data_IF_033830296931
#
_entry.id   IF_033830296931
#
_cell.length_a   1.000
_cell.length_b   1.000
_cell.length_c   1.000
_cell.angle_alpha   90.00
_cell.angle_beta   90.00
_cell.angle_gamma   90.00
#
_symmetry.space_group_name_H-M   'P 1'
#
loop_
_entity.id
_entity.type
_entity.pdbx_description
1 polymer ?
#
# COMPACT_ATOMS: atom_id res chain seq x y z
N UNK A 1 0.95 40.48 -53.46
CA UNK A 1 0.32 39.88 -52.19
C UNK A 1 0.43 38.04 -51.65
N UNK A 2 0.79 37.69 -50.66
CA UNK A 2 1.14 36.40 -50.73
C UNK A 2 -0.43 35.73 -50.72
N UNK A 3 -0.35 34.50 -51.07
CA UNK A 3 -1.59 33.46 -50.71
C UNK A 3 -1.10 32.89 -49.28
N UNK A 4 -1.85 32.82 -48.82
CA UNK A 4 -2.26 31.81 -47.46
C UNK A 4 -2.62 30.71 -47.70
N UNK A 5 -1.87 29.60 -47.59
CA UNK A 5 -2.25 28.44 -48.12
C UNK A 5 -2.68 28.11 -46.56
N UNK A 6 -4.35 27.79 -46.35
CA UNK A 6 -4.58 27.20 -45.68
C UNK A 6 -4.57 26.04 -45.51
N UNK A 7 -3.66 25.69 -44.82
CA UNK A 7 -2.88 24.25 -44.25
C UNK A 7 -4.31 23.34 -44.00
N UNK A 8 -4.65 22.52 -44.49
CA UNK A 8 -6.09 21.79 -44.47
C UNK A 8 -5.30 20.54 -43.33
N UNK A 9 -5.67 20.62 -42.59
CA UNK A 9 -5.44 19.76 -41.27
C UNK A 9 -5.95 18.72 -41.77
N UNK A 10 -5.09 17.42 -42.32
CA UNK A 10 -5.46 16.12 -42.64
C UNK A 10 -6.48 15.61 -41.15
N UNK A 11 -7.55 15.05 -42.11
CA UNK A 11 -8.72 14.21 -41.73
C UNK A 11 -7.82 13.28 -41.26
N UNK A 12 -6.95 13.00 -40.49
CA UNK A 12 -6.80 11.18 -39.55
C UNK A 12 -7.56 10.65 -39.74
N UNK A 13 -8.34 9.88 -40.17
CA UNK A 13 -9.68 9.26 -40.07
C UNK A 13 -9.14 8.17 -38.77
N UNK A 14 -9.19 9.39 -37.93
CA UNK A 14 -9.34 8.21 -36.25
C UNK A 14 -10.26 7.02 -35.91
N UNK A 15 -9.60 6.09 -36.33
CA UNK A 15 -10.64 4.61 -36.20
C UNK A 15 -11.78 4.79 -34.94
N UNK A 16 -12.86 4.48 -35.58
CA UNK A 16 -13.62 4.49 -34.69
C UNK A 16 -14.04 3.60 -33.74
N UNK A 17 -13.08 2.70 -33.57
CA UNK A 17 -12.41 1.54 -32.70
C UNK A 17 -11.71 2.36 -31.85
N UNK A 18 -10.67 3.16 -31.95
CA UNK A 18 -9.87 4.08 -31.21
C UNK A 18 -10.41 5.45 -30.19
N UNK A 19 -11.69 5.70 -30.96
CA UNK A 19 -13.11 6.67 -30.26
C UNK A 19 -13.32 5.75 -29.56
N UNK A 20 -13.77 5.01 -29.27
CA UNK A 20 -15.01 4.29 -28.12
C UNK A 20 -13.91 3.28 -27.54
N UNK A 21 -12.64 3.05 -27.65
CA UNK A 21 -11.73 2.13 -26.29
C UNK A 21 -11.21 3.38 -25.79
N UNK A 22 -10.80 4.69 -26.07
CA UNK A 22 -10.72 5.31 -25.84
C UNK A 22 -11.72 6.10 -24.41
N UNK A 23 -12.52 6.51 -24.88
CA UNK A 23 -14.19 6.59 -24.57
C UNK A 23 -13.93 5.56 -23.39
N UNK A 24 -13.83 4.52 -23.00
CA UNK A 24 -14.56 3.64 -22.57
C UNK A 24 -13.62 3.22 -21.53
N UNK A 25 -12.10 3.47 -21.85
CA UNK A 25 -10.91 2.84 -20.59
C UNK A 25 -11.39 4.50 -19.68
N UNK A 26 -11.29 5.46 -20.48
CA UNK A 26 -11.72 6.17 -19.50
C UNK A 26 -13.07 6.85 -18.43
N UNK A 27 -13.67 5.75 -18.86
CA UNK A 27 -15.13 5.78 -17.84
C UNK A 27 -15.01 4.92 -16.47
N UNK A 28 -14.07 3.92 -17.42
CA UNK A 28 -13.42 3.17 -16.39
C UNK A 28 -12.42 3.43 -14.92
N UNK A 29 -11.26 4.00 -15.54
CA UNK A 29 -10.65 5.07 -14.72
C UNK A 29 -11.75 5.74 -13.74
N UNK A 30 -12.46 6.51 -14.79
CA UNK A 30 -13.53 7.67 -13.98
C UNK A 30 -14.31 6.73 -12.92
N UNK A 31 -14.27 5.96 -12.59
CA UNK A 31 -15.72 4.88 -11.96
C UNK A 31 -14.26 4.02 -11.07
N UNK A 32 -13.17 3.69 -11.45
CA UNK A 32 -12.18 3.70 -10.40
C UNK A 32 -12.16 4.29 -9.44
N UNK A 33 -11.62 5.97 -10.39
CA UNK A 33 -11.32 7.22 -9.27
C UNK A 33 -12.24 7.35 -8.23
N UNK A 34 -13.83 7.29 -8.80
CA UNK A 34 -14.56 7.31 -7.59
C UNK A 34 -14.60 6.03 -6.57
N UNK A 35 -14.80 4.72 -6.82
CA UNK A 35 -14.53 3.68 -6.09
C UNK A 35 -13.64 4.23 -4.80
N UNK A 36 -12.24 4.14 -5.35
CA UNK A 36 -11.20 4.65 -4.46
C UNK A 36 -11.20 5.37 -3.87
N UNK A 37 -11.63 7.30 -4.14
CA UNK A 37 -12.92 8.27 -3.23
C UNK A 37 -13.53 7.34 -2.42
N UNK A 38 -14.79 7.05 -2.79
CA UNK A 38 -15.25 5.92 -1.37
C UNK A 38 -14.87 5.16 -0.79
N UNK A 39 -13.79 4.48 -0.48
CA UNK A 39 -13.04 3.84 -0.01
C UNK A 39 -12.00 4.77 0.96
N UNK A 40 -11.84 6.00 0.60
CA UNK A 40 -10.94 6.80 1.35
C UNK A 40 -11.50 7.35 2.60
N UNK A 41 -12.91 7.67 1.94
CA UNK A 41 -14.21 8.52 2.56
C UNK A 41 -14.56 7.44 3.91
N UNK A 42 -14.70 6.22 3.66
CA UNK A 42 -15.29 4.93 4.64
C UNK A 42 -14.29 4.72 5.58
N UNK A 43 -12.94 4.73 5.22
CA UNK A 43 -12.01 4.54 5.92
C UNK A 43 -11.59 6.09 7.37
N UNK A 44 -11.51 7.33 6.65
CA UNK A 44 -11.80 8.04 7.01
C UNK A 44 -12.62 8.58 8.05
N UNK A 45 -13.89 7.80 7.96
CA UNK A 45 -15.33 8.47 8.89
C UNK A 45 -14.93 6.86 9.84
N UNK A 46 -14.09 5.58 9.60
CA UNK A 46 -14.35 5.18 10.68
C UNK A 46 -13.15 5.43 11.74
N UNK A 47 -12.17 6.45 11.32
CA UNK A 47 -11.16 6.96 12.03
C UNK A 47 -11.40 8.06 12.90
N UNK A 48 -12.62 9.07 12.32
CA UNK A 48 -12.81 9.94 12.74
C UNK A 48 -13.76 9.67 14.67
N UNK A 49 -13.71 8.37 14.79
CA UNK A 49 -14.63 8.61 16.34
C UNK A 49 -13.67 8.62 17.39
N UNK A 50 -12.21 8.84 17.40
CA UNK A 50 -11.51 8.90 18.94
C UNK A 50 -10.41 9.51 18.53
N UNK A 51 -10.40 10.79 17.67
CA UNK A 51 -9.05 11.25 18.07
C UNK A 51 -9.27 12.93 18.43
N UNK A 52 -9.46 14.42 18.68
CA UNK A 52 -9.38 15.45 18.74
C UNK A 52 -8.70 16.35 18.17
N UNK A 53 -8.24 16.96 17.28
CA UNK A 53 -7.82 18.15 17.07
C UNK A 53 -5.85 18.24 17.13
N UNK A 54 -5.64 17.24 17.48
CA UNK A 54 -4.04 17.78 17.91
C UNK A 54 -2.85 17.08 17.02
N UNK A 55 -3.31 16.71 15.35
CA UNK A 55 -2.08 16.53 14.70
C UNK A 55 -2.32 17.11 13.38
N UNK A 56 -2.40 18.35 13.22
CA UNK A 56 -3.05 18.84 11.81
C UNK A 56 -1.77 18.59 11.46
N UNK A 57 -0.39 18.27 11.71
CA UNK A 57 1.06 18.36 11.01
C UNK A 57 1.38 16.90 10.42
N UNK A 58 0.66 15.94 11.21
CA UNK A 58 0.59 14.82 10.78
C UNK A 58 -0.44 14.09 9.59
N UNK A 59 -1.19 15.26 9.46
CA UNK A 59 -2.67 14.68 8.99
C UNK A 59 -2.35 14.27 7.37
N UNK A 60 -1.44 14.88 6.75
CA UNK A 60 -0.75 14.74 5.40
C UNK A 60 -0.08 13.30 5.28
N UNK A 61 0.27 12.38 6.00
CA UNK A 61 0.81 11.52 5.79
C UNK A 61 -0.02 10.25 6.85
N UNK A 62 -1.45 10.44 6.78
CA UNK A 62 -2.27 9.75 7.48
C UNK A 62 -2.58 8.76 5.73
N UNK A 63 -2.90 7.32 5.61
CA UNK A 63 -2.97 6.53 4.45
C UNK A 63 -4.40 7.15 3.88
N UNK A 64 -5.54 6.99 5.01
CA UNK A 64 -6.75 6.93 4.93
C UNK A 64 -7.06 9.07 3.99
N UNK A 65 -6.43 9.85 4.37
CA UNK A 65 -6.31 11.17 4.13
C UNK A 65 -5.75 11.11 2.15
N UNK A 66 -4.29 10.54 2.06
CA UNK A 66 -3.71 10.13 0.79
C UNK A 66 -4.57 9.30 0.09
N UNK A 67 -5.87 8.64 0.15
CA UNK A 67 -6.30 7.79 -0.48
C UNK A 67 -7.27 8.92 -1.08
N UNK A 68 -8.33 9.52 0.18
CA UNK A 68 -8.89 10.73 -0.61
C UNK A 68 -8.44 11.67 -1.64
N UNK A 69 -6.91 12.30 -1.50
CA UNK A 69 -6.70 13.30 -2.12
C UNK A 69 -6.65 12.36 -3.65
N UNK A 70 -5.89 11.43 -3.78
CA UNK A 70 -5.21 10.62 -5.02
C UNK A 70 -6.80 10.38 -5.84
N UNK A 71 -7.68 9.98 -5.00
CA UNK A 71 -9.49 9.49 -5.40
C UNK A 71 -9.97 10.44 -5.90
N UNK A 72 -9.40 12.04 -5.47
CA UNK A 72 -10.32 12.77 -5.87
C UNK A 72 -9.55 13.30 -7.29
N UNK A 73 -8.36 13.54 -7.12
CA UNK A 73 -7.68 14.45 -8.54
C UNK A 73 -7.99 13.23 -9.45
N UNK A 74 -7.89 11.85 -9.71
CA UNK A 74 -8.30 10.42 -10.50
C UNK A 74 -9.53 10.67 -10.86
N UNK A 75 -10.20 10.99 -9.83
CA UNK A 75 -12.28 11.57 -10.35
C UNK A 75 -12.37 12.66 -11.56
N UNK A 76 -11.37 13.66 -11.04
CA UNK A 76 -11.51 14.99 -11.72
C UNK A 76 -11.24 14.63 -12.88
N UNK A 77 -9.22 14.28 -12.73
CA UNK A 77 -8.75 14.05 -14.60
C UNK A 77 -9.77 13.10 -15.35
N UNK A 78 -10.42 11.97 -14.44
CA UNK A 78 -11.40 11.31 -15.62
C UNK A 78 -12.40 11.68 -16.01
N UNK A 79 -13.16 12.52 -15.24
CA UNK A 79 -14.13 13.08 -15.39
C UNK A 79 -14.09 14.26 -16.54
N UNK A 80 -12.62 15.11 -16.41
CA UNK A 80 -12.69 15.60 -17.35
C UNK A 80 -12.18 14.68 -19.04
N UNK A 81 -11.97 14.17 -18.70
CA UNK A 81 -10.76 13.27 -20.09
C UNK A 81 -12.90 12.28 -20.73
N UNK A 82 -13.52 12.19 -20.07
CA UNK A 82 -14.98 11.26 -20.26
C UNK A 82 -15.44 12.59 -20.89
N UNK A 83 -16.10 13.59 -20.39
CA UNK A 83 -16.66 14.39 -20.74
C UNK A 83 -16.11 15.39 -21.97
N UNK A 84 -14.57 15.69 -21.91
CA UNK A 84 -14.00 15.93 -23.16
C UNK A 84 -13.98 15.23 -24.76
N UNK A 85 -14.08 13.73 -24.27
CA UNK A 85 -14.30 13.22 -25.16
C UNK A 85 -16.13 12.80 -25.79
N UNK A 86 -17.36 13.01 -24.59
CA UNK A 86 -18.51 12.98 -25.14
C UNK A 86 -18.61 14.48 -25.57
N UNK A 87 -18.65 15.40 -25.54
CA UNK A 87 -18.83 17.08 -25.93
C UNK A 87 -17.86 17.28 -27.16
N UNK A 88 -16.90 16.33 -27.50
CA UNK A 88 -16.16 16.56 -28.45
C UNK A 88 -14.97 18.09 -28.45
N UNK A 89 -14.93 18.50 -27.09
CA UNK A 89 -14.38 19.51 -26.54
C UNK A 89 -12.28 19.83 -26.89
N UNK A 90 -12.24 20.33 -27.62
CA UNK A 90 -10.90 20.16 -27.44
C UNK A 90 -10.14 20.67 -26.81
N UNK A 91 -10.86 21.93 -25.96
CA UNK A 91 -9.95 22.50 -24.72
C UNK A 91 -9.83 21.68 -23.85
N UNK A 92 -10.92 20.74 -23.09
CA UNK A 92 -11.15 19.53 -22.41
C UNK A 92 -10.58 18.82 -22.68
N UNK A 93 -10.27 18.05 -23.71
CA UNK A 93 -9.39 16.80 -24.34
C UNK A 93 -7.55 16.94 -24.10
N UNK A 94 -7.43 18.58 -24.21
CA UNK A 94 -5.71 18.91 -24.24
C UNK A 94 -6.07 19.40 -23.00
N UNK A 95 -6.37 19.95 -22.14
CA UNK A 95 -6.31 19.73 -20.62
C UNK A 95 -6.04 18.20 -19.64
N UNK A 96 -7.05 17.40 -20.43
CA UNK A 96 -6.75 15.74 -19.66
C UNK A 96 -5.47 15.45 -20.26
N UNK A 97 -4.75 15.82 -21.67
CA UNK A 97 -3.41 15.38 -21.88
C UNK A 97 -2.45 15.89 -21.23
N UNK A 98 -2.61 16.89 -20.99
CA UNK A 98 -1.88 17.72 -19.81
C UNK A 98 -1.33 17.60 -19.06
N UNK A 99 -2.58 16.98 -17.77
CA UNK A 99 -2.79 16.35 -16.87
C UNK A 99 -1.49 15.01 -16.48
N UNK A 100 -2.17 14.16 -17.80
CA UNK A 100 -1.67 13.19 -17.99
C UNK A 100 -0.09 13.32 -18.34
N UNK A 101 0.70 14.05 -18.90
CA UNK A 101 1.52 14.77 -19.14
C UNK A 101 2.53 14.93 -17.64
N UNK A 102 1.64 15.84 -17.19
CA UNK A 102 2.32 16.00 -15.60
C UNK A 102 2.55 15.01 -14.81
N UNK A 103 1.39 14.17 -15.10
CA UNK A 103 1.03 13.04 -13.91
C UNK A 103 2.54 11.84 -13.90
N UNK A 104 2.78 11.62 -15.74
CA UNK A 104 3.72 10.68 -15.97
C UNK A 104 5.55 11.25 -15.75
N UNK A 105 5.95 12.66 -15.74
CA UNK A 105 6.91 13.27 -15.24
C UNK A 105 6.99 13.15 -14.19
N UNK A 106 5.64 13.41 -13.09
CA UNK A 106 6.06 12.78 -11.55
C UNK A 106 6.12 11.57 -11.00
N UNK A 107 5.53 10.61 -12.11
CA UNK A 107 5.95 9.22 -11.82
C UNK A 107 7.36 8.80 -11.72
N UNK A 108 7.64 9.00 -13.39
CA UNK A 108 9.07 9.38 -14.00
C UNK A 108 9.98 9.59 -12.61
N UNK A 109 9.76 11.42 -12.48
CA UNK A 109 10.67 11.69 -11.13
C UNK A 109 11.11 10.50 -9.76
N UNK A 110 9.83 10.53 -9.92
CA UNK A 110 9.58 9.92 -8.40
C UNK A 110 10.04 8.16 -8.22
N UNK A 111 10.28 7.94 -9.40
CA UNK A 111 10.59 6.66 -9.67
C UNK A 111 12.44 6.08 -9.78
N UNK A 112 12.85 7.72 -10.19
CA UNK A 112 14.15 8.05 -9.84
C UNK A 112 14.77 8.54 -8.24
N UNK A 113 13.69 9.39 -8.22
CA UNK A 113 14.22 9.30 -6.17
C UNK A 113 14.01 8.06 -5.74
N UNK A 114 13.05 7.24 -5.84
CA UNK A 114 12.48 6.04 -5.48
C UNK A 114 14.16 5.19 -5.31
N UNK A 115 15.15 5.57 -6.43
CA UNK A 115 15.99 4.30 -6.95
C UNK A 115 17.03 4.64 -5.95
N UNK A 116 17.75 6.29 -6.14
CA UNK A 116 18.87 7.33 -5.46
C UNK A 116 18.15 6.93 -3.93
N UNK A 117 17.68 7.52 -3.29
CA UNK A 117 16.77 6.64 -1.79
C UNK A 117 16.27 5.78 -1.19
N UNK A 118 16.63 3.98 -2.15
CA UNK A 118 16.37 3.17 -1.74
C UNK A 118 16.60 2.54 0.09
N UNK A 119 17.76 3.52 0.33
CA UNK A 119 18.43 3.34 1.50
C UNK A 119 17.43 4.21 2.77
N UNK A 120 17.22 5.19 2.25
CA UNK A 120 16.56 6.55 3.28
C UNK A 120 15.40 5.41 3.37
N UNK A 121 14.47 5.07 2.22
CA UNK A 121 13.29 4.60 1.90
C UNK A 121 13.35 3.34 2.80
N UNK A 122 14.23 2.74 2.76
CA UNK A 122 14.03 1.04 3.29
C UNK A 122 14.44 0.97 4.57
N UNK A 123 14.98 2.82 5.71
CA UNK A 123 14.98 2.64 7.10
C UNK A 123 13.50 3.34 7.36
N UNK A 124 13.19 4.57 6.65
CA UNK A 124 11.47 4.75 7.20
C UNK A 124 10.51 3.56 7.36
N UNK A 125 10.65 2.48 5.56
CA UNK A 125 9.65 1.49 6.11
C UNK A 125 9.89 0.52 7.39
N UNK A 126 11.24 0.60 7.40
CA UNK A 126 11.46 -0.62 8.87
C UNK A 126 11.35 0.53 10.30
N UNK A 127 11.42 1.53 10.05
CA UNK A 127 10.62 2.25 11.59
C UNK A 127 9.52 2.17 11.48
N UNK A 128 8.27 2.42 10.37
CA UNK A 128 7.07 2.04 10.22
C UNK A 128 6.98 0.89 10.69
N UNK A 129 7.49 -0.19 10.13
CA UNK A 129 7.25 -1.40 10.61
C UNK A 129 7.40 -2.18 11.56
N UNK A 130 8.13 -1.21 12.31
CA UNK A 130 9.08 -1.79 13.87
C UNK A 130 7.37 -1.20 14.80
N UNK A 131 7.05 0.34 14.38
CA UNK A 131 5.82 0.75 15.27
C UNK A 131 4.51 -0.49 15.62
N UNK A 132 4.65 -0.75 13.96
CA UNK A 132 3.10 -2.03 14.05
C UNK A 132 3.81 -3.15 14.72
N UNK A 133 5.09 -4.05 14.95
CA UNK A 133 5.06 -4.48 15.60
C UNK A 133 4.98 -4.36 16.98
N UNK A 134 5.45 -2.99 17.74
CA UNK A 134 5.26 -3.11 19.12
C UNK A 134 3.50 -3.13 19.45
N UNK A 135 3.05 -1.93 18.39
CA UNK A 135 1.39 -1.76 19.07
C UNK A 135 0.39 -3.05 18.44
N UNK A 136 0.80 -4.53 17.62
CA UNK A 136 0.28 -5.85 17.11
C UNK A 136 -0.79 -6.32 18.27
N UNK A 137 -0.90 -6.07 19.36
CA UNK A 137 -1.83 -6.77 20.07
C UNK A 137 -2.81 -5.49 20.40
N UNK A 138 -2.44 -4.02 19.98
CA UNK A 138 -3.37 -3.06 20.68
C UNK A 138 -4.54 -2.73 19.53
N UNK A 139 -4.54 -3.30 18.18
CA UNK A 139 -5.46 -2.98 17.50
C UNK A 139 -5.61 -4.35 16.28
N UNK A 140 -6.60 -4.94 16.85
CA UNK A 140 -7.27 -6.28 15.16
C UNK A 140 -7.10 -5.79 13.92
N UNK A 141 -6.86 -4.94 13.36
CA UNK A 141 -6.51 -4.37 12.08
C UNK A 141 -5.23 -4.57 11.65
N UNK A 142 -4.45 -4.11 12.25
CA UNK A 142 -2.97 -4.06 12.50
C UNK A 142 -2.69 -5.43 12.58
N UNK A 143 -2.69 -6.09 13.45
CA UNK A 143 -2.93 -8.08 13.80
C UNK A 143 -2.89 -8.63 12.98
N UNK A 144 -4.36 -7.96 12.55
CA UNK A 144 -5.22 -9.01 10.81
C UNK A 144 -3.47 -8.42 9.80
N UNK A 145 -3.16 -7.37 9.46
CA UNK A 145 -2.36 -6.78 8.05
C UNK A 145 -1.46 -7.38 8.40
N UNK A 146 -0.64 -7.62 9.70
CA UNK A 146 0.92 -8.19 9.78
C UNK A 146 1.01 -9.62 9.46
N UNK A 147 -0.04 -10.45 10.58
CA UNK A 147 -0.68 -11.95 9.94
C UNK A 147 -0.25 -12.14 8.68
N UNK A 148 -1.61 -11.69 7.85
CA UNK A 148 -1.61 -11.49 6.10
C UNK A 148 0.10 -11.32 5.42
N UNK A 149 0.48 -10.54 5.46
CA UNK A 149 1.54 -9.48 5.19
C UNK A 149 2.67 -11.06 5.65
N UNK A 150 2.98 -11.41 6.75
CA UNK A 150 3.91 -12.66 7.28
C UNK A 150 3.59 -14.23 6.37
N UNK A 151 2.24 -14.33 6.74
CA UNK A 151 1.59 -15.65 5.87
C UNK A 151 1.61 -15.93 4.57
N UNK A 152 0.97 -15.14 3.68
CA UNK A 152 0.16 -15.11 2.58
C UNK A 152 1.15 -14.51 1.70
N UNK A 153 1.78 -12.96 1.90
CA UNK A 153 2.30 -12.20 1.10
C UNK A 153 3.58 -12.46 0.73
N UNK A 154 4.26 -12.29 2.13
CA UNK A 154 5.57 -12.72 1.64
C UNK A 154 6.40 -13.84 2.69
N UNK A 155 5.55 -14.16 3.18
CA UNK A 155 6.27 -15.90 3.78
C UNK A 155 7.58 -15.67 4.56
N UNK A 156 7.47 -14.44 5.31
CA UNK A 156 8.59 -14.22 6.09
C UNK A 156 8.32 -13.63 7.75
N UNK A 157 9.18 -13.45 8.84
CA UNK A 157 8.97 -13.58 10.09
C UNK A 157 9.70 -12.36 10.79
N UNK A 158 9.17 -11.22 11.30
CA UNK A 158 9.18 -9.73 11.32
C UNK A 158 9.94 -9.11 10.46
N UNK A 159 10.45 -7.78 10.76
CA UNK A 159 11.24 -7.30 9.51
C UNK A 159 12.39 -7.51 9.19
N UNK A 160 13.38 -7.59 9.62
CA UNK A 160 14.95 -8.65 9.69
C UNK A 160 14.98 -10.03 10.10
N UNK A 161 13.83 -10.38 10.52
CA UNK A 161 13.63 -11.91 11.41
C UNK A 161 12.60 -12.16 12.80
N UNK A 162 13.32 -13.22 12.88
CA UNK A 162 12.06 -13.76 14.57
C UNK A 162 12.65 -12.86 15.51
N UNK A 163 13.43 -12.13 16.08
CA UNK A 163 14.01 -11.40 16.94
C UNK A 163 13.50 -9.75 16.64
N UNK A 164 12.96 -9.61 15.87
CA UNK A 164 12.12 -8.33 15.95
C UNK A 164 10.93 -8.04 17.16
N UNK A 165 10.07 -8.91 17.05
CA UNK A 165 9.15 -9.46 18.02
C UNK A 165 9.81 -9.39 20.02
N UNK A 166 11.41 -8.95 19.80
CA UNK A 166 11.72 -8.81 21.51
C UNK A 166 11.03 -7.06 21.55
N UNK A 167 10.72 -6.49 21.11
CA UNK A 167 10.52 -4.79 20.80
C UNK A 167 8.98 -4.68 21.35
N UNK A 168 8.04 -6.09 21.21
CA UNK A 168 6.77 -6.13 21.69
C UNK A 168 6.24 -6.89 23.28
N UNK A 169 5.66 -5.96 23.45
CA UNK A 169 5.69 -6.17 25.31
C UNK A 169 5.17 -7.68 25.61
N UNK A 170 4.47 -8.33 24.83
CA UNK A 170 3.63 -9.46 24.94
C UNK A 170 4.49 -10.80 24.50
N UNK A 171 5.46 -10.43 23.32
CA UNK A 171 6.60 -11.55 23.18
C UNK A 171 8.21 -11.17 23.69
N UNK A 172 8.22 -10.43 23.64
CA UNK A 172 9.80 -10.10 24.71
C UNK A 172 9.52 -11.11 25.86
N UNK A 173 11.09 -11.75 25.93
CA UNK A 173 11.39 -12.33 26.79
C UNK A 173 11.36 -12.43 27.85
N UNK A 174 11.45 -10.99 28.68
CA UNK A 174 11.64 -10.47 29.97
C UNK A 174 9.68 -10.22 30.53
N UNK A 175 8.92 -10.31 29.35
CA UNK A 175 7.48 -10.51 29.76
C UNK A 175 6.72 -11.64 30.58
N UNK A 176 8.17 -12.73 30.77
CA UNK A 176 7.61 -14.03 31.12
C UNK A 176 7.73 -13.64 32.69
N UNK A 177 8.35 -13.06 33.01
CA UNK A 177 8.25 -12.21 34.91
C UNK A 177 6.84 -11.59 34.78
N UNK A 178 6.39 -10.95 33.99
CA UNK A 178 4.96 -10.03 34.21
C UNK A 178 3.86 -11.41 33.74
N UNK A 179 3.86 -12.17 33.09
CA UNK A 179 2.97 -13.54 33.36
C UNK A 179 2.87 -13.70 31.57
N UNK A 180 3.36 -12.76 30.85
CA UNK A 180 2.64 -13.17 28.87
C UNK A 180 3.31 -14.89 28.65
N UNK A 181 2.20 -15.18 28.96
CA UNK A 181 2.52 -16.74 28.11
C UNK A 181 3.21 -16.87 26.41
N UNK A 182 3.51 -15.83 26.12
CA UNK A 182 3.94 -15.37 24.35
C UNK A 182 5.36 -14.95 24.76
N UNK A 183 5.76 -14.95 25.60
CA UNK A 183 7.53 -14.37 26.15
C UNK A 183 8.15 -15.53 25.80
N UNK A 184 9.19 -14.82 24.55
CA UNK A 184 10.31 -15.30 23.91
C UNK A 184 9.41 -16.43 22.57
N UNK A 185 8.19 -15.84 22.23
CA UNK A 185 7.20 -16.49 21.01
C UNK A 185 7.68 -15.56 19.97
N UNK A 186 6.56 -16.30 18.95
CA UNK A 186 6.57 -15.10 17.60
C UNK A 186 4.98 -15.58 16.88
N UNK A 187 4.09 -14.97 16.63
CA UNK A 187 2.91 -15.37 16.34
C UNK A 187 2.36 -16.19 15.15
N UNK A 188 1.69 -16.49 15.65
CA UNK A 188 1.26 -17.92 14.06
C UNK A 188 1.60 -17.82 12.96
N UNK A 189 1.23 -16.80 12.02
CA UNK A 189 1.92 -16.21 10.91
C UNK A 189 3.22 -16.72 10.37
N UNK A 190 3.93 -16.50 11.30
CA UNK A 190 5.76 -16.50 11.08
C UNK A 190 5.71 -17.99 10.97
N UNK A 191 4.50 -19.05 11.28
CA UNK A 191 4.80 -20.60 11.28
C UNK A 191 5.07 -21.07 9.65
N UNK A 192 5.58 -22.02 9.16
CA UNK A 192 4.91 -22.61 8.15
C UNK A 192 4.36 -23.82 8.38
N UNK A 193 3.61 -23.91 7.48
CA UNK A 193 2.13 -24.65 7.45
C UNK A 193 2.91 -26.19 6.73
N UNK A 194 3.08 -27.33 7.73
CA UNK A 194 3.51 -28.67 7.39
C UNK A 194 2.33 -29.51 5.96
N UNK A 195 3.36 -30.46 4.97
CA UNK A 195 2.67 -30.91 4.53
C UNK A 195 1.36 -31.64 5.10
N UNK A 196 0.04 -32.16 4.65
CA UNK A 196 -1.03 -33.01 5.18
C UNK A 196 -1.58 -32.05 6.98
N UNK A 197 -1.51 -30.95 7.21
CA UNK A 197 -1.67 -30.77 8.22
C UNK A 197 -2.94 -29.58 7.74
N UNK A 198 -4.46 -30.31 8.72
CA UNK A 198 -5.75 -30.22 7.90
C UNK A 198 -6.29 -28.18 8.80
N UNK A 199 -5.50 -28.23 10.21
CA UNK A 199 -5.76 -27.82 11.46
C UNK A 199 -4.37 -27.29 11.35
N UNK A 200 -4.18 -25.66 10.96
CA UNK A 200 -3.07 -24.56 11.50
C UNK A 200 -2.84 -24.82 13.11
N UNK A 201 -1.80 -25.35 13.04
CA UNK A 201 -1.03 -25.23 14.50
C UNK A 201 -0.94 -23.73 15.28
N UNK A 202 -1.99 -23.14 15.88
CA UNK A 202 -1.43 -21.85 16.30
C UNK A 202 -0.40 -21.74 17.71
N UNK A 203 -0.02 -22.54 18.14
CA UNK A 203 0.78 -22.61 18.93
C UNK A 203 2.82 -22.81 18.23
N UNK A 204 2.79 -23.04 17.43
CA UNK A 204 4.22 -23.42 16.88
C UNK A 204 5.15 -21.97 17.32
N UNK A 205 4.70 -21.34 16.90
CA UNK A 205 5.39 -19.95 17.47
C UNK A 205 5.64 -19.50 19.40
N UNK A 206 5.45 -20.67 19.77
CA UNK A 206 5.64 -20.81 21.34
C UNK A 206 6.74 -21.24 21.81
N UNK A 207 7.60 -20.16 22.47
CA UNK A 207 8.96 -20.96 23.02
C UNK A 207 10.09 -20.79 22.46
N UNK A 208 10.10 -20.84 20.73
CA UNK A 208 11.06 -20.91 19.64
C UNK A 208 12.00 -20.29 19.85
N UNK A 209 12.09 -18.88 20.56
CA UNK A 209 13.09 -18.13 21.17
C UNK A 209 13.99 -18.41 22.24
N UNK A 210 13.77 -19.17 23.17
CA UNK A 210 14.30 -19.56 24.14
C UNK A 210 15.64 -20.17 23.69
N UNK A 211 16.77 -20.17 24.66
CA UNK A 211 18.04 -20.60 24.55
C UNK A 211 18.20 -22.03 24.74
N UNK A 212 18.61 -22.46 23.72
CA UNK A 212 18.12 -23.99 23.56
C UNK A 212 17.57 -24.66 22.48
N UNK A 213 16.66 -24.03 21.51
CA UNK A 213 15.59 -24.26 20.81
C UNK A 213 16.09 -23.64 19.05
N UNK A 214 17.45 -22.94 19.39
CA UNK A 214 18.13 -21.76 18.31
C UNK A 214 18.36 -23.09 16.71
N UNK A 215 18.73 -24.40 16.95
CA UNK A 215 19.15 -24.83 15.97
C UNK A 215 17.81 -25.27 15.00
N UNK A 216 16.87 -25.11 15.51
CA UNK A 216 15.61 -25.72 14.69
C UNK A 216 14.61 -24.34 14.07
N UNK A 217 15.10 -23.36 14.42
CA UNK A 217 14.14 -22.18 14.01
C UNK A 217 13.81 -22.35 12.42
N UNK A 218 14.81 -22.26 11.91
CA UNK A 218 14.78 -22.33 10.11
C UNK A 218 13.50 -23.61 9.52
N UNK A 219 13.24 -24.89 10.78
CA UNK A 219 12.94 -25.93 9.87
C UNK A 219 11.36 -25.33 10.01
N UNK A 220 10.64 -24.56 11.33
CA UNK A 220 9.42 -24.01 11.77
C UNK A 220 9.62 -22.24 11.19
N UNK A 221 10.24 -21.35 11.23
CA UNK A 221 9.72 -20.23 10.70
C UNK A 221 9.96 -20.48 9.64
N UNK A 222 9.16 -19.10 8.97
CA UNK A 222 9.63 -18.16 7.66
C UNK A 222 10.70 -17.09 7.97
N UNK A 223 11.41 -17.28 6.80
CA UNK A 223 12.95 -16.31 7.09
C UNK A 223 13.01 -15.41 6.00
N UNK A 224 11.99 -15.32 5.35
CA UNK A 224 12.16 -14.03 4.01
C UNK A 224 12.20 -12.72 5.08
N UNK A 225 12.95 -12.01 3.96
CA UNK A 225 12.57 -10.35 4.66
C UNK A 225 11.58 -10.05 4.04
N UNK A 226 10.64 -8.83 5.42
CA UNK A 226 9.79 -8.11 4.96
C UNK A 226 10.28 -6.91 3.85
N UNK A 227 11.48 -6.87 3.91
CA UNK A 227 12.11 -5.30 3.11
C UNK A 227 13.18 -5.80 2.14
N UNK A 228 12.69 -6.47 0.95
CA UNK A 228 13.16 -7.07 -0.04
C UNK A 228 14.35 -5.87 -1.00
N UNK A 229 14.74 -4.75 -0.71
CA UNK A 229 15.41 -4.31 -1.47
C UNK A 229 16.28 -3.29 0.16
#
# INVERSE_FOLDING_TARGET
MPVTRKVRRDHTEVSCCLKYVIFGSNVIFWLIGLLVLAIGFWAWSEKDTFSNLSRLANVALDPAFLLILVGLMTFVIGFTGCVGALRENSCLLAAYAIFLAIILLLEMTAGILGFIFKDWIKAQATGGFQAFIVHYREDPDQQNLIDWIQEDWLQCCGIEGPKDWDKNNYFNCSSREVGSREACGVPFSCCKPKPNEIIKNKQCGYDVRKPGYVSSLRAFLKFAKLVLW
#
